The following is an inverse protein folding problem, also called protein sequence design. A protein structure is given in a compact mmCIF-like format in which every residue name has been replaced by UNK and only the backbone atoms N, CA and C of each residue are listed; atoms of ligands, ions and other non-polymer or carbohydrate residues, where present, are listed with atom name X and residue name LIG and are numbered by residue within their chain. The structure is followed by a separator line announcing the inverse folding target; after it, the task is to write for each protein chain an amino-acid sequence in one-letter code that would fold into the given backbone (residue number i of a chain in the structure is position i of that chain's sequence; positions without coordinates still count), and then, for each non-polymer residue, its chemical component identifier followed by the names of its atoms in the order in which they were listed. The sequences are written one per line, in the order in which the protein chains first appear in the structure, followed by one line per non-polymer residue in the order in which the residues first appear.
data_IF_193562324499
#
_entry.id   IF_193562324499
#
_cell.length_a   1.000
_cell.length_b   1.000
_cell.length_c   1.000
_cell.angle_alpha   90.00
_cell.angle_beta   90.00
_cell.angle_gamma   90.00
#
_symmetry.space_group_name_H-M   'P 1'
#
loop_
_entity.id
_entity.type
_entity.pdbx_description
1 polymer ?
#
# COMPACT_ATOMS: atom_id res chain seq x y z
N UNK A 1 19.24 -13.39 13.56
CA UNK A 1 18.59 -13.01 12.83
C UNK A 1 17.28 -12.65 13.52
N UNK A 2 16.68 -13.33 14.69
CA UNK A 2 15.80 -13.52 15.59
C UNK A 2 14.93 -11.85 16.21
N UNK A 3 15.86 -11.00 15.96
CA UNK A 3 15.71 -9.48 16.12
C UNK A 3 15.39 -8.67 15.26
N UNK A 4 15.70 -8.80 13.62
CA UNK A 4 15.82 -7.85 12.54
C UNK A 4 14.79 -7.63 12.11
N UNK A 5 13.62 -8.97 12.01
CA UNK A 5 12.41 -9.51 11.04
C UNK A 5 11.51 -8.34 11.88
N UNK A 6 10.82 -8.59 13.12
CA UNK A 6 9.95 -7.71 14.04
C UNK A 6 10.16 -5.95 13.97
N UNK A 7 11.61 -5.69 13.81
CA UNK A 7 11.55 -4.48 13.55
C UNK A 7 11.84 -3.93 12.40
N UNK A 8 11.70 -4.63 11.08
CA UNK A 8 11.09 -4.68 9.69
C UNK A 8 9.73 -4.72 9.57
N UNK A 9 9.15 -5.81 10.22
CA UNK A 9 7.63 -6.00 10.32
C UNK A 9 6.88 -4.32 11.18
N UNK A 10 7.90 -4.20 11.93
CA UNK A 10 7.34 -2.65 12.66
C UNK A 10 7.62 -1.71 11.84
N UNK A 11 8.31 -1.68 10.67
CA UNK A 11 8.63 -0.59 10.02
C UNK A 11 7.70 -0.48 9.04
N UNK A 12 7.42 -1.59 8.45
CA UNK A 12 6.59 -1.91 7.37
C UNK A 12 5.04 -1.54 7.67
N UNK A 13 4.79 -1.62 8.97
CA UNK A 13 3.39 -1.49 9.37
C UNK A 13 3.36 -0.17 10.07
N UNK A 14 4.24 0.89 10.25
CA UNK A 14 4.39 2.35 10.14
C UNK A 14 4.09 2.70 8.85
N UNK A 15 4.89 2.08 8.34
CA UNK A 15 5.10 2.98 6.47
C UNK A 15 3.78 2.79 6.37
N UNK A 16 2.97 1.32 6.44
CA UNK A 16 1.15 0.98 6.22
C UNK A 16 0.10 1.96 6.32
N UNK A 17 1.02 2.34 8.04
CA UNK A 17 -0.56 3.23 8.05
C UNK A 17 0.04 4.83 7.24
N UNK A 18 0.98 5.33 7.56
CA UNK A 18 1.42 6.24 6.81
C UNK A 18 0.82 6.61 5.25
N UNK A 19 1.31 5.34 4.96
CA UNK A 19 -0.08 5.54 3.18
C UNK A 19 -1.23 5.61 3.61
N UNK A 20 -1.56 5.10 4.20
CA UNK A 20 -3.34 4.63 4.72
C UNK A 20 -3.89 6.53 5.21
N UNK A 21 -2.94 7.40 6.22
CA UNK A 21 -3.12 8.89 6.16
C UNK A 21 -3.16 9.61 4.92
N UNK A 22 -2.10 9.22 3.67
CA UNK A 22 -2.42 9.98 2.23
C UNK A 22 -3.33 9.41 1.98
N UNK A 23 -3.90 7.92 2.02
CA UNK A 23 -5.11 7.64 0.98
C UNK A 23 -6.34 7.93 1.55
N UNK A 24 -6.35 8.96 2.90
CA UNK A 24 -7.44 9.66 3.86
C UNK A 24 -7.39 10.88 3.01
N UNK A 25 -6.57 11.34 2.81
CA UNK A 25 -6.21 12.96 2.51
C UNK A 25 -6.65 13.17 0.95
N UNK A 26 -6.18 12.07 0.20
CA UNK A 26 -6.65 11.94 -1.17
C UNK A 26 -7.86 11.81 -1.53
N UNK A 27 -8.43 11.08 -1.24
CA UNK A 27 -10.03 10.41 -0.73
C UNK A 27 -11.28 11.52 -0.45
N UNK A 28 -10.38 12.13 0.67
CA UNK A 28 -11.20 13.67 0.90
C UNK A 28 -11.11 14.96 -0.12
N UNK A 29 -10.25 14.94 -0.91
CA UNK A 29 -10.02 16.12 -1.81
C UNK A 29 -10.74 15.67 -2.35
N UNK A 30 -10.98 14.67 -2.80
CA UNK A 30 -11.73 14.05 -4.49
C UNK A 30 -13.07 13.48 -4.05
N UNK A 31 -13.43 13.40 -2.71
CA UNK A 31 -14.56 13.68 -2.85
C UNK A 31 -15.67 14.49 -2.37
N UNK A 32 -14.92 16.00 -2.19
CA UNK A 32 -15.70 17.02 -2.15
C UNK A 32 -16.00 17.61 -3.75
N UNK A 33 -15.90 16.71 -4.71
CA UNK A 33 -15.94 16.65 -6.20
C UNK A 33 -16.68 15.91 -6.99
N UNK A 34 -16.74 14.77 -5.98
CA UNK A 34 -17.79 13.92 -6.28
C UNK A 34 -18.72 14.00 -7.08
N UNK A 35 -20.22 14.83 -6.86
CA UNK A 35 -21.43 14.92 -7.10
C UNK A 35 -21.39 15.49 -8.70
N UNK A 36 -20.42 16.72 -8.76
CA UNK A 36 -19.98 17.22 -10.02
C UNK A 36 -19.49 16.44 -11.05
N UNK A 37 -18.89 15.69 -10.65
CA UNK A 37 -18.05 14.71 -11.02
C UNK A 37 -18.96 13.55 -11.57
N UNK A 38 -20.22 12.66 -11.05
CA UNK A 38 -21.03 11.98 -11.52
C UNK A 38 -22.39 12.77 -12.20
N UNK A 39 -22.34 13.93 -11.82
CA UNK A 39 -23.24 14.55 -13.11
C UNK A 39 -22.80 14.81 -14.31
N UNK A 40 -21.22 15.27 -14.17
CA UNK A 40 -20.45 14.68 -15.54
C UNK A 40 -20.42 13.29 -16.29
N UNK A 41 -20.42 12.54 -16.01
CA UNK A 41 -20.10 10.99 -16.04
C UNK A 41 -21.79 11.14 -17.17
N UNK A 42 -22.80 11.56 -16.32
CA UNK A 42 -24.30 11.25 -17.01
C UNK A 42 -24.42 11.84 -18.76
N UNK A 43 -23.40 12.90 -18.88
CA UNK A 43 -23.45 13.36 -20.20
C UNK A 43 -22.07 12.91 -21.44
N UNK A 44 -21.12 12.62 -20.44
CA UNK A 44 -20.10 12.18 -21.13
C UNK A 44 -19.13 10.74 -20.67
N UNK A 45 -19.07 9.58 -21.92
CA UNK A 45 -18.12 8.62 -21.59
C UNK A 45 -17.10 9.08 -21.17
N UNK A 46 -16.13 9.95 -21.22
CA UNK A 46 -14.84 10.42 -20.77
C UNK A 46 -15.12 10.52 -19.38
N UNK A 47 -16.02 11.25 -18.75
CA UNK A 47 -16.48 12.03 -17.64
C UNK A 47 -16.48 10.45 -16.97
N UNK A 48 -17.42 9.74 -17.32
CA UNK A 48 -17.33 8.56 -17.10
C UNK A 48 -16.40 7.63 -16.26
N UNK A 49 -15.69 7.30 -17.61
CA UNK A 49 -14.02 6.63 -17.56
C UNK A 49 -13.10 7.24 -16.48
N UNK A 50 -13.27 8.59 -16.45
CA UNK A 50 -12.68 9.19 -15.31
C UNK A 50 -12.54 9.22 -13.90
N UNK A 51 -13.91 9.26 -13.49
CA UNK A 51 -14.32 9.21 -12.46
C UNK A 51 -14.23 7.85 -11.69
N UNK A 52 -14.63 6.79 -13.02
CA UNK A 52 -14.47 4.89 -12.47
C UNK A 52 -13.22 4.62 -12.17
N UNK A 53 -11.64 5.16 -13.17
CA UNK A 53 -10.25 5.70 -13.09
C UNK A 53 -10.15 5.69 -11.22
N UNK A 54 -10.72 6.89 -11.44
CA UNK A 54 -10.47 7.73 -9.75
C UNK A 54 -10.88 6.68 -8.89
N UNK A 55 -11.99 6.16 -8.84
CA UNK A 55 -12.55 5.44 -7.44
C UNK A 55 -11.69 4.00 -7.62
N UNK A 56 -11.55 3.47 -8.49
CA UNK A 56 -10.57 2.33 -8.53
C UNK A 56 -9.12 2.20 -8.31
N UNK A 57 -8.67 3.38 -8.38
CA UNK A 57 -7.02 3.48 -8.50
C UNK A 57 -6.75 3.46 -6.56
N UNK A 58 -7.82 5.11 -6.14
CA UNK A 58 -7.78 5.02 -4.50
C UNK A 58 -8.03 3.79 -3.67
N UNK A 59 -9.50 3.46 -4.51
CA UNK A 59 -9.98 1.96 -4.00
C UNK A 59 -8.77 1.40 -3.75
N UNK A 60 -7.64 0.87 -4.92
CA UNK A 60 -6.82 -0.20 -4.70
C UNK A 60 -5.77 0.17 -3.94
N UNK A 61 -5.30 1.44 -3.86
CA UNK A 61 -4.17 2.09 -3.04
C UNK A 61 -5.09 1.55 -1.81
N UNK A 62 -5.68 2.25 -0.79
CA UNK A 62 -6.88 1.71 0.38
C UNK A 62 -6.44 0.24 0.78
N UNK A 63 -6.91 -0.37 -0.26
CA UNK A 63 -7.15 -2.50 -0.14
C UNK A 63 -5.49 -2.32 0.02
N UNK A 64 -4.70 -1.95 -0.63
CA UNK A 64 -3.20 -2.84 -0.83
C UNK A 64 -2.71 -2.39 0.84
N UNK A 65 -2.69 -0.71 0.95
CA UNK A 65 -1.74 -0.66 2.36
C UNK A 65 -2.91 -0.98 3.54
N UNK A 66 -3.99 -1.13 3.76
CA UNK A 66 -4.75 -2.04 4.35
C UNK A 66 -4.10 -3.56 4.44
N UNK A 67 -3.94 -4.27 3.44
CA UNK A 67 -3.47 -5.84 4.04
C UNK A 67 -2.04 -5.37 3.70
N UNK A 68 -1.31 -4.96 3.68
CA UNK A 68 0.19 -4.21 4.19
C UNK A 68 0.11 -4.31 5.51
N UNK A 69 -0.64 -3.24 6.34
CA UNK A 69 -0.80 -2.85 7.42
C UNK A 69 -1.06 -4.52 8.13
N UNK A 70 -2.46 -4.61 7.80
CA UNK A 70 -2.41 -6.45 8.53
C UNK A 70 -1.51 -7.50 8.42
N UNK A 71 -0.90 -7.91 7.36
CA UNK A 71 0.40 -8.81 7.06
C UNK A 71 1.52 -8.32 8.10
N UNK A 72 2.06 -7.10 7.92
CA UNK A 72 3.46 -6.75 8.74
C UNK A 72 2.89 -6.46 10.61
N UNK A 73 1.27 -6.57 10.67
CA UNK A 73 0.95 -6.27 11.99
C UNK A 73 0.89 -7.72 12.31
N UNK A 74 0.24 -8.97 11.66
CA UNK A 74 0.26 -10.16 11.84
C UNK A 74 1.73 -11.07 12.01
N UNK A 75 2.65 -10.67 11.36
CA UNK A 75 4.13 -11.31 11.09
C UNK A 75 4.50 -10.56 12.21
N UNK A 76 4.93 -9.25 12.76
CA UNK A 76 4.89 -9.11 13.75
C UNK A 76 4.65 -9.70 15.48
N UNK A 77 3.00 -9.63 15.48
CA UNK A 77 2.09 -10.61 16.73
C UNK A 77 3.19 -11.64 16.74
N UNK A 78 3.54 -12.16 15.31
CA UNK A 78 3.98 -13.83 15.70
C UNK A 78 5.41 -13.57 16.01
N UNK A 79 5.75 -12.77 15.57
CA UNK A 79 7.88 -12.93 15.56
C UNK A 79 7.72 -12.36 17.30
N UNK A 80 7.09 -11.67 17.78
CA UNK A 80 7.65 -11.25 19.46
C UNK A 80 6.56 -12.27 20.70
N UNK A 81 5.93 -13.23 19.82
CA UNK A 81 5.32 -14.20 21.05
C UNK A 81 5.95 -15.07 21.72
N UNK A 82 5.68 -14.79 23.16
CA UNK A 82 7.08 -15.80 23.88
C UNK A 82 5.83 -16.83 24.23
N UNK A 83 6.09 -17.91 23.27
CA UNK A 83 5.67 -19.30 23.41
C UNK A 83 5.52 -20.45 22.23
N UNK A 84 6.65 -21.33 22.78
CA UNK A 84 6.05 -22.44 21.41
C UNK A 84 6.95 -22.51 20.52
N UNK A 85 8.31 -22.58 19.96
CA UNK A 85 8.97 -22.98 19.47
C UNK A 85 9.82 -21.92 18.56
N UNK A 86 10.99 -21.04 18.20
CA UNK A 86 12.13 -20.64 17.66
C UNK A 86 11.66 -20.14 16.49
N UNK A 87 10.28 -19.54 15.87
CA UNK A 87 9.81 -19.65 14.85
C UNK A 87 9.03 -18.45 14.49
N UNK A 88 9.39 -17.72 13.76
CA UNK A 88 8.64 -16.67 13.42
C UNK A 88 7.22 -16.98 12.60
N UNK A 89 6.50 -17.21 13.05
CA UNK A 89 5.27 -18.02 12.12
C UNK A 89 5.41 -19.67 12.09
N UNK A 90 4.64 -20.21 12.61
CA UNK A 90 4.81 -21.91 12.10
C UNK A 90 5.24 -22.34 10.83
N UNK A 91 4.92 -21.72 10.07
CA UNK A 91 5.36 -22.20 8.89
C UNK A 91 6.42 -21.04 7.88
N UNK A 92 7.80 -21.38 7.93
CA UNK A 92 8.83 -20.33 7.07
C UNK A 92 8.23 -20.19 5.68
N UNK A 93 7.50 -21.26 4.88
CA UNK A 93 6.89 -21.06 3.76
C UNK A 93 5.10 -19.79 3.43
N UNK A 94 4.65 -20.11 4.99
CA UNK A 94 3.83 -18.96 4.75
C UNK A 94 3.72 -17.40 4.81
N UNK A 95 5.49 -17.20 5.52
CA UNK A 95 5.82 -15.57 5.75
C UNK A 95 6.75 -15.74 3.96
N UNK A 96 7.32 -16.52 3.29
CA UNK A 96 7.72 -16.25 2.33
C UNK A 96 5.98 -16.02 1.61
N UNK A 97 5.26 -16.57 1.35
CA UNK A 97 3.93 -16.65 1.08
C UNK A 97 3.46 -15.33 0.72
N UNK A 98 3.77 -14.97 1.93
CA UNK A 98 2.73 -13.59 2.61
C UNK A 98 3.96 -12.38 2.08
N UNK A 99 5.08 -11.88 2.07
CA UNK A 99 5.90 -10.94 2.05
C UNK A 99 5.32 -11.14 0.20
N UNK A 100 5.72 -12.25 -0.91
CA UNK A 100 5.92 -12.47 -2.12
C UNK A 100 4.24 -11.71 -2.96
N UNK A 101 3.58 -11.88 -1.94
CA UNK A 101 2.21 -11.20 -2.55
C UNK A 101 2.11 -10.03 -1.88
N UNK A 102 2.80 -9.47 -0.98
CA UNK A 102 3.17 -7.73 -0.73
C UNK A 102 3.65 -7.42 -1.52
N UNK A 103 5.05 -8.11 -2.16
CA UNK A 103 5.32 -7.23 -2.58
C UNK A 103 4.96 -7.17 -4.51
N UNK A 104 4.15 -7.95 -4.61
CA UNK A 104 2.90 -8.29 -5.88
C UNK A 104 2.57 -7.14 -5.69
N UNK A 105 1.80 -7.26 -4.83
CA UNK A 105 0.30 -6.05 -4.81
C UNK A 105 0.86 -4.84 -4.61
N UNK A 106 1.73 -4.59 -3.96
CA UNK A 106 1.95 -2.80 -3.38
C UNK A 106 3.03 -2.50 -5.27
N UNK A 107 3.24 -3.49 -5.68
CA UNK A 107 3.79 -3.38 -7.32
C UNK A 107 2.72 -3.15 -8.23
N UNK A 108 2.10 -4.05 -8.18
CA UNK A 108 0.67 -3.83 -9.11
C UNK A 108 0.16 -2.63 -8.88
N UNK A 109 -0.31 -2.21 -7.49
CA UNK A 109 -0.96 -1.07 -7.65
C UNK A 109 -0.37 0.07 -7.59
N UNK A 110 1.28 0.35 -7.36
CA UNK A 110 1.62 1.39 -7.62
C UNK A 110 1.94 1.28 -9.06
N UNK A 111 1.82 0.71 -9.72
CA UNK A 111 2.23 0.81 -11.43
C UNK A 111 0.26 1.29 -11.83
N UNK A 112 -0.54 0.12 -11.35
CA UNK A 112 -1.92 1.13 -11.30
C UNK A 112 -2.50 2.35 -11.23
N UNK A 113 -1.45 3.06 -10.21
CA UNK A 113 -2.02 3.99 -9.50
C UNK A 113 -1.57 5.45 -10.18
N UNK A 114 -0.10 5.18 -10.47
CA UNK A 114 0.68 5.94 -10.76
C UNK A 114 0.73 6.16 -12.81
N UNK A 115 0.34 4.81 -13.24
CA UNK A 115 -0.56 4.90 -14.75
C UNK A 115 -1.15 6.11 -14.51
N UNK A 116 -2.65 6.28 -13.89
CA UNK A 116 -3.68 7.58 -14.04
C UNK A 116 -3.15 8.50 -13.20
N UNK A 117 -2.62 8.60 -12.61
CA UNK A 117 -1.94 9.65 -11.30
C UNK A 117 -0.91 10.40 -11.96
N UNK A 118 0.31 9.92 -12.74
CA UNK A 118 1.65 10.42 -12.27
C UNK A 118 1.31 11.67 -13.59
N UNK A 119 0.37 11.65 -14.90
CA UNK A 119 0.42 12.64 -15.33
C UNK A 119 -0.43 13.96 -15.20
N UNK A 120 -0.80 13.24 -13.82
CA UNK A 120 -2.42 14.58 -13.91
C UNK A 120 -1.49 15.99 -13.15
N UNK A 121 -2.03 17.28 -14.11
CA UNK A 121 -1.45 18.26 -13.45
C UNK A 121 -2.81 19.04 -12.18
N UNK A 122 -1.77 19.79 -11.55
CA UNK A 122 -3.02 20.69 -10.61
C UNK A 122 -3.50 21.39 -11.37
N UNK A 123 -4.66 21.65 -11.10
CA UNK A 123 -5.67 22.81 -11.61
C UNK A 123 -5.90 23.99 -10.81
N UNK A 124 -5.76 25.26 -11.33
CA UNK A 124 -5.77 26.68 -10.43
C UNK A 124 -7.10 26.81 -10.06
N UNK A 125 -7.20 26.67 -8.24
CA UNK A 125 -8.68 27.28 -7.75
C UNK A 125 -9.32 25.96 -7.34
N UNK A 126 -8.45 24.59 -7.76
CA UNK A 126 -9.30 23.12 -7.21
C UNK A 126 -8.24 22.35 -6.03
N UNK A 127 -8.52 23.33 -4.56
CA UNK A 127 -7.56 22.67 -3.72
C UNK A 127 -7.19 21.31 -3.45
N UNK A 128 -8.48 20.86 -2.91
CA UNK A 128 -8.84 19.53 -2.85
C UNK A 128 -8.10 18.38 -3.60
N UNK A 129 -8.58 18.90 -5.32
CA UNK A 129 -8.21 17.66 -6.23
C UNK A 129 -6.59 18.38 -5.83
N UNK A 130 -5.56 19.61 -6.13
CA UNK A 130 -4.73 19.63 -6.23
C UNK A 130 -3.83 18.78 -4.68
N UNK A 131 -4.58 19.01 -4.01
CA UNK A 131 -4.22 17.92 -2.34
C UNK A 131 -4.42 16.30 -2.80
N UNK A 132 -5.61 15.67 -3.49
CA UNK A 132 -5.73 14.86 -4.28
C UNK A 132 -3.95 14.17 -4.66
N UNK A 133 -3.69 14.98 -5.53
CA UNK A 133 -2.60 15.03 -6.86
C UNK A 133 -1.34 14.29 -6.00
N UNK A 134 -1.49 15.66 -4.84
CA UNK A 134 0.35 15.65 -4.43
C UNK A 134 0.12 14.48 -3.18
N UNK A 135 -1.10 14.37 -2.64
CA UNK A 135 -0.92 13.10 -1.07
C UNK A 135 -1.01 11.67 -2.39
N UNK A 136 -1.49 11.70 -3.46
CA UNK A 136 -1.42 10.21 -4.62
C UNK A 136 -0.31 10.08 -4.96
N UNK A 137 0.73 11.53 -5.38
CA UNK A 137 2.41 11.23 -5.41
C UNK A 137 3.42 10.55 -4.22
N UNK A 138 2.45 10.68 -2.52
CA UNK A 138 2.98 9.89 -1.87
C UNK A 138 2.77 8.55 -1.40
N UNK A 139 1.62 8.34 -1.98
CA UNK A 139 1.27 6.73 -1.59
C UNK A 139 1.67 6.36 -2.96
N UNK A 140 2.13 6.47 -4.43
CA UNK A 140 3.07 6.60 -4.81
C UNK A 140 4.35 5.76 -4.56
N UNK A 141 5.17 6.59 -4.09
CA UNK A 141 6.52 6.41 -3.52
C UNK A 141 6.21 5.52 -2.12
N UNK A 142 5.41 5.60 -1.45
CA UNK A 142 5.02 4.37 -0.28
C UNK A 142 5.01 3.53 -0.53
N UNK A 143 3.77 3.03 -1.73
CA UNK A 143 3.65 1.68 -1.95
C UNK A 143 5.07 1.78 -2.93
N UNK A 144 6.31 1.85 -3.28
CA UNK A 144 7.57 1.47 -4.09
C UNK A 144 8.52 1.52 -2.82
N UNK A 145 8.56 1.97 -1.50
CA UNK A 145 9.21 2.09 -0.53
C UNK A 145 8.73 0.25 0.58
N UNK A 146 7.50 0.19 0.45
CA UNK A 146 6.73 -0.84 1.15
C UNK A 146 7.27 -2.34 0.10
N UNK A 147 6.89 -2.23 -1.33
CA UNK A 147 7.73 -3.46 -2.14
C UNK A 147 9.79 -3.59 -1.86
N UNK A 148 10.25 -2.63 -1.77
CA UNK A 148 11.73 -2.56 -1.30
C UNK A 148 11.75 -3.17 0.04
N UNK A 149 10.86 -2.93 1.21
CA UNK A 149 10.68 -3.07 2.82
C UNK A 149 10.07 -4.70 2.70
N UNK A 150 9.14 -5.41 1.93
CA UNK A 150 9.22 -6.51 1.29
C UNK A 150 9.91 -7.28 0.89
N UNK A 151 10.56 -7.31 -0.22
CA UNK A 151 11.51 -7.65 -0.85
C UNK A 151 12.44 -8.02 0.21
N UNK A 152 12.78 -7.19 0.82
CA UNK A 152 14.55 -6.54 2.02
C UNK A 152 13.60 -8.10 3.40
N UNK A 153 12.40 -7.89 3.34
CA UNK A 153 12.07 -9.19 4.68
C UNK A 153 11.83 -10.35 3.80
N UNK A 154 11.50 -10.51 2.61
CA UNK A 154 11.98 -12.15 2.14
C UNK A 154 13.07 -12.54 2.12
N UNK A 155 14.26 -11.85 1.70
CA UNK A 155 15.46 -11.92 2.10
C UNK A 155 15.92 -12.50 3.07
N UNK A 156 15.57 -11.68 4.08
CA UNK A 156 16.49 -12.13 5.69
C UNK A 156 15.73 -13.24 6.03
N UNK A 157 13.97 -13.71 5.18
CA UNK A 157 13.75 -14.90 6.09
C UNK A 157 14.38 -16.32 5.17
N UNK A 158 14.48 -16.04 3.80
CA UNK A 158 15.11 -17.13 2.87
C UNK A 158 16.59 -17.54 3.74
N UNK A 159 17.32 -16.40 3.73
CA UNK A 159 18.38 -16.42 4.15
C UNK A 159 18.72 -17.20 5.76
N UNK A 160 17.39 -16.46 6.35
CA UNK A 160 17.41 -17.65 7.58
C UNK A 160 16.98 -18.93 7.51
N UNK A 161 16.49 -19.40 6.76
CA UNK A 161 15.40 -20.78 6.35
C UNK A 161 17.10 -21.74 5.68
N UNK A 162 18.16 -21.16 4.74
CA UNK A 162 19.52 -22.07 4.44
C UNK A 162 20.05 -22.05 5.49
N UNK A 163 20.26 -21.15 6.31
CA UNK A 163 21.19 -21.29 7.51
C UNK A 163 21.19 -21.69 8.37
N UNK A 164 19.50 -22.77 8.44
CA UNK A 164 19.19 -23.81 9.07
C UNK A 164 18.81 -23.18 10.97
N UNK A 165 18.38 -22.35 10.92
CA UNK A 165 17.79 -21.19 11.86
C UNK A 165 16.45 -20.72 11.67
#
# INVERSE_FOLDING_TARGET
MDKVLPVIHLVQAAGSAYTLYFCFVSIKGLKQYEKQSEKAAEYSATAAEQLHKTRMTQGNALVTALTSLLTSSFLLYTAVRPGESSHPSSSPWLSIGLNAGNIANTLLTRSHVAGFWGSKAKVPFVEGYNEAISSTAQIIKSLERLAVGWSFSAAVTVVGMLMGR
#
